data_IF_401053279267
#
_entry.id   IF_401053279267
#
_cell.length_a   1.000
_cell.length_b   1.000
_cell.length_c   1.000
_cell.angle_alpha   90.00
_cell.angle_beta   90.00
_cell.angle_gamma   90.00
#
_symmetry.space_group_name_H-M   'P 1'
#
loop_
_entity.id
_entity.type
_entity.pdbx_description
1 polymer ?
#
# COMPACT_ATOMS: atom_id res chain seq x y z
N UNK A 1 25.97 30.11 15.26
CA UNK A 1 25.42 31.52 16.43
C UNK A 1 24.81 30.74 16.93
N UNK A 2 25.34 30.65 18.58
CA UNK A 2 24.28 29.93 19.49
C UNK A 2 22.58 31.14 19.93
N UNK A 3 21.89 30.28 19.52
CA UNK A 3 20.78 31.21 20.25
C UNK A 3 20.43 30.50 21.45
N UNK A 4 19.71 31.49 22.40
CA UNK A 4 19.24 30.76 23.76
C UNK A 4 17.59 31.34 23.31
N UNK A 5 16.93 29.99 24.02
CA UNK A 5 15.64 29.44 24.11
C UNK A 5 14.84 29.68 25.25
N UNK A 6 13.29 30.01 25.52
CA UNK A 6 12.95 30.08 26.95
C UNK A 6 12.82 27.97 27.33
N UNK A 7 13.02 27.98 28.37
CA UNK A 7 13.47 26.48 28.62
C UNK A 7 11.57 25.74 28.31
N UNK A 8 10.89 26.29 28.45
CA UNK A 8 8.78 25.92 28.54
C UNK A 8 8.94 26.19 27.04
N UNK A 9 10.02 26.27 25.58
CA UNK A 9 9.30 26.64 24.64
C UNK A 9 9.62 25.66 23.61
N UNK A 10 10.24 24.71 24.31
CA UNK A 10 10.82 23.35 23.59
C UNK A 10 9.93 22.43 23.53
N UNK A 11 9.86 21.79 22.41
CA UNK A 11 8.70 20.91 22.44
C UNK A 11 9.18 19.25 22.46
N UNK A 12 9.07 18.38 23.57
CA UNK A 12 9.53 17.12 23.37
C UNK A 12 8.06 15.74 22.57
N UNK A 13 8.28 15.35 21.81
CA UNK A 13 7.56 14.65 20.72
C UNK A 13 7.26 13.23 21.46
N UNK A 14 7.38 12.94 22.49
CA UNK A 14 7.18 11.72 22.59
C UNK A 14 6.62 10.29 21.85
N UNK A 15 5.60 10.78 20.90
CA UNK A 15 5.54 9.73 20.24
C UNK A 15 6.15 9.63 18.96
N UNK A 16 7.12 10.50 18.33
CA UNK A 16 8.18 10.10 17.51
C UNK A 16 9.24 9.42 18.24
N UNK A 17 9.59 9.65 19.18
CA UNK A 17 10.91 9.12 19.84
C UNK A 17 10.71 7.14 20.64
N UNK A 18 11.11 6.76 20.71
CA UNK A 18 11.07 5.20 21.29
C UNK A 18 11.09 5.70 23.07
N UNK A 19 11.05 5.02 23.84
CA UNK A 19 10.82 4.69 25.35
C UNK A 19 12.30 4.75 25.71
N UNK A 20 12.84 5.71 25.28
CA UNK A 20 14.26 5.74 26.02
C UNK A 20 14.36 5.95 27.56
N UNK A 21 15.31 4.79 27.78
CA UNK A 21 15.43 4.53 29.74
C UNK A 21 16.14 6.01 30.34
N UNK A 22 14.82 6.68 30.37
CA UNK A 22 15.40 7.82 30.96
C UNK A 22 16.10 7.70 32.41
N UNK A 23 17.54 8.05 32.11
CA UNK A 23 18.48 8.00 33.78
C UNK A 23 18.32 8.93 34.31
N UNK A 24 17.52 8.68 35.27
CA UNK A 24 17.56 9.73 36.35
C UNK A 24 18.91 10.04 36.94
N UNK A 25 19.99 9.40 36.88
CA UNK A 25 21.35 9.82 37.54
C UNK A 25 22.14 10.38 36.78
N UNK A 26 21.85 10.31 35.19
CA UNK A 26 22.66 11.09 34.02
C UNK A 26 21.61 12.65 34.72
N UNK A 27 20.77 12.70 34.46
CA UNK A 27 20.46 14.01 34.90
C UNK A 27 20.69 14.81 35.89
N UNK A 28 20.74 14.00 36.51
CA UNK A 28 21.32 14.45 38.15
C UNK A 28 22.25 15.24 38.31
N UNK A 29 23.45 14.37 37.45
CA UNK A 29 24.85 14.75 37.64
C UNK A 29 24.93 15.96 36.43
N UNK A 30 24.39 15.95 35.09
CA UNK A 30 24.43 17.39 34.93
C UNK A 30 23.48 18.21 35.21
N UNK A 31 22.40 18.27 36.48
CA UNK A 31 22.08 19.24 37.33
C UNK A 31 22.57 19.66 38.26
N UNK A 32 24.15 19.30 38.28
CA UNK A 32 24.71 19.54 38.99
C UNK A 32 25.67 21.12 38.63
N UNK A 33 26.30 21.13 37.35
CA UNK A 33 27.06 21.94 36.72
C UNK A 33 26.46 22.11 35.23
N UNK A 34 25.54 23.35 35.20
CA UNK A 34 24.63 23.66 34.25
C UNK A 34 25.60 24.78 32.96
N UNK A 35 26.35 25.45 33.65
CA UNK A 35 27.28 26.56 32.57
C UNK A 35 28.14 25.97 31.76
N UNK A 36 28.32 24.58 32.24
CA UNK A 36 29.44 24.00 31.36
C UNK A 36 29.00 22.64 30.50
N UNK A 37 27.79 22.99 30.48
CA UNK A 37 26.65 21.86 29.41
C UNK A 37 27.03 22.60 28.13
N UNK A 38 27.12 21.57 27.00
CA UNK A 38 27.09 22.31 25.26
C UNK A 38 25.64 22.31 25.07
N UNK A 39 25.65 22.75 23.95
CA UNK A 39 24.38 23.44 23.62
C UNK A 39 23.28 22.39 23.35
N UNK A 40 21.95 22.82 23.03
CA UNK A 40 20.94 21.64 22.84
C UNK A 40 20.73 21.74 21.17
N UNK A 41 20.01 20.82 20.43
CA UNK A 41 19.73 20.89 19.03
C UNK A 41 18.44 20.32 19.07
N UNK A 42 17.69 21.66 18.40
CA UNK A 42 16.44 22.12 17.88
C UNK A 42 16.39 22.12 16.65
N UNK A 43 14.56 21.51 15.90
CA UNK A 43 14.10 22.16 14.48
C UNK A 43 13.64 23.48 14.78
N UNK A 44 13.19 24.24 13.31
CA UNK A 44 12.62 25.57 13.42
C UNK A 44 11.11 25.27 14.03
N UNK A 45 10.34 24.05 14.35
CA UNK A 45 9.37 24.64 14.95
C UNK A 45 9.73 24.13 17.19
N UNK A 46 10.98 24.74 17.32
CA UNK A 46 11.56 23.99 18.66
C UNK A 46 11.35 22.50 19.13
N UNK A 47 11.17 21.59 18.17
CA UNK A 47 11.08 20.01 18.45
C UNK A 47 12.67 20.03 18.46
N UNK A 48 12.59 18.84 19.94
CA UNK A 48 14.17 18.41 20.14
C UNK A 48 14.52 17.64 19.28
N UNK A 49 15.84 17.71 18.65
CA UNK A 49 16.69 16.64 17.82
C UNK A 49 17.54 16.24 19.06
N UNK A 50 18.48 16.90 19.96
CA UNK A 50 19.12 15.95 20.88
C UNK A 50 19.30 16.87 21.64
N UNK A 51 19.50 16.46 23.38
CA UNK A 51 20.04 16.77 24.39
C UNK A 51 19.42 16.68 25.46
N UNK A 52 17.90 15.70 25.09
CA UNK A 52 16.81 15.31 26.13
C UNK A 52 17.21 15.24 27.53
N UNK A 53 18.54 14.81 28.45
CA UNK A 53 18.97 14.77 29.53
C UNK A 53 19.56 16.08 30.45
N UNK A 54 20.46 16.96 29.23
CA UNK A 54 20.77 18.50 29.02
C UNK A 54 19.02 19.65 29.41
N UNK A 55 18.05 18.98 28.52
CA UNK A 55 17.29 20.22 28.69
C UNK A 55 16.21 19.59 29.79
N UNK A 56 16.11 18.37 30.15
CA UNK A 56 15.72 17.79 31.27
C UNK A 56 16.29 18.40 32.70
N UNK A 57 17.66 18.87 32.72
CA UNK A 57 18.39 19.04 33.87
C UNK A 57 18.34 20.40 33.77
N UNK A 58 18.27 21.39 32.76
CA UNK A 58 18.01 23.16 32.91
C UNK A 58 16.54 23.15 33.17
N UNK A 59 15.31 22.04 32.74
CA UNK A 59 14.31 22.22 33.54
C UNK A 59 14.20 22.18 34.59
N UNK A 60 14.80 21.20 35.46
CA UNK A 60 14.41 20.58 37.32
C UNK A 60 15.51 22.03 37.55
N UNK A 61 16.45 22.55 37.15
CA UNK A 61 16.61 23.52 37.81
C UNK A 61 16.56 25.29 37.64
N UNK A 62 15.11 24.90 36.76
CA UNK A 62 14.25 26.33 36.96
C UNK A 62 14.99 27.01 36.35
N UNK A 63 16.11 26.70 35.01
CA UNK A 63 16.57 27.63 34.34
C UNK A 63 15.73 28.72 33.13
N UNK A 64 15.65 29.50 32.96
CA UNK A 64 15.14 30.55 32.40
C UNK A 64 15.10 29.93 31.06
N UNK A 65 16.09 30.33 30.64
CA UNK A 65 17.14 29.51 28.76
C UNK A 65 17.86 28.92 29.33
N UNK A 66 18.07 28.34 27.65
CA UNK A 66 19.29 27.05 27.44
C UNK A 66 19.43 27.72 25.91
N UNK A 67 20.78 27.00 25.87
CA UNK A 67 21.91 27.42 24.67
C UNK A 67 21.17 26.46 23.82
N UNK A 68 20.95 26.61 22.73
CA UNK A 68 19.98 25.86 21.44
C UNK A 68 21.27 26.38 20.20
N UNK A 69 21.14 25.08 19.16
CA UNK A 69 21.64 24.89 17.66
C UNK A 69 20.32 24.83 16.77
N UNK A 70 19.72 25.41 15.92
CA UNK A 70 18.71 25.35 15.36
C UNK A 70 19.23 24.25 13.76
N UNK A 71 18.78 23.58 13.72
CA UNK A 71 18.95 22.64 12.78
C UNK A 71 17.38 22.51 11.40
N UNK A 72 17.80 22.76 10.19
CA UNK A 72 16.32 22.87 9.47
C UNK A 72 15.88 21.12 9.23
N UNK A 73 14.75 21.12 9.62
CA UNK A 73 14.21 19.93 8.89
C UNK A 73 13.24 19.76 7.88
N UNK A 74 13.07 19.19 7.26
CA UNK A 74 12.13 18.66 6.16
C UNK A 74 10.93 18.36 6.20
N UNK A 75 10.74 17.22 7.51
CA UNK A 75 10.02 15.74 7.29
C UNK A 75 10.56 15.56 8.82
N UNK A 76 9.18 14.53 9.43
CA UNK A 76 9.41 14.13 10.84
C UNK A 76 10.16 12.76 10.94
N UNK A 77 10.39 12.36 9.50
CA UNK A 77 11.26 11.23 9.27
C UNK A 77 13.09 12.17 9.08
N UNK A 78 13.15 12.75 8.52
CA UNK A 78 14.42 13.92 8.89
C UNK A 78 14.78 14.13 10.18
N UNK A 79 13.81 14.68 11.29
CA UNK A 79 14.30 14.73 12.47
C UNK A 79 14.57 13.68 12.93
N UNK A 80 13.83 12.12 12.74
CA UNK A 80 14.00 11.22 13.54
C UNK A 80 15.59 10.72 12.99
N UNK A 81 16.08 10.79 11.94
CA UNK A 81 17.49 10.55 11.28
C UNK A 81 18.24 11.39 12.04
N UNK A 82 18.18 12.74 12.08
CA UNK A 82 19.14 13.14 12.91
C UNK A 82 19.51 13.01 14.30
N UNK A 83 18.35 12.90 14.89
CA UNK A 83 18.43 12.53 16.47
C UNK A 83 18.85 11.37 17.17
N UNK A 84 18.90 10.14 15.98
CA UNK A 84 19.49 9.28 16.01
C UNK A 84 20.96 9.04 15.97
N UNK A 85 21.38 9.94 14.44
CA UNK A 85 22.61 10.19 14.20
C UNK A 85 23.64 10.79 15.14
N UNK A 86 22.82 11.76 16.11
CA UNK A 86 23.89 12.56 17.06
C UNK A 86 23.28 11.95 17.79
N UNK A 87 22.22 10.79 18.36
CA UNK A 87 22.42 10.22 19.68
C UNK A 87 23.81 8.98 19.48
N UNK A 88 23.79 8.25 18.52
CA UNK A 88 24.80 7.52 18.15
C UNK A 88 26.20 8.32 18.39
N UNK A 89 26.49 9.28 17.75
CA UNK A 89 28.10 9.87 18.28
C UNK A 89 28.35 10.50 19.70
N UNK A 90 27.11 11.02 20.82
CA UNK A 90 27.34 11.55 22.17
C UNK A 90 26.78 10.37 23.43
N UNK A 91 25.76 9.54 23.02
CA UNK A 91 24.83 9.68 23.93
C UNK A 91 24.86 7.48 23.92
N UNK A 92 24.49 7.00 25.26
CA UNK A 92 23.96 5.30 25.51
C UNK A 92 23.74 4.04 24.62
N UNK A 93 24.49 3.59 24.25
CA UNK A 93 23.90 3.25 23.26
C UNK A 93 22.22 2.56 23.49
N UNK A 94 21.64 2.73 22.02
CA UNK A 94 20.12 2.12 21.72
C UNK A 94 20.21 0.68 21.76
N UNK A 95 19.14 0.23 22.27
CA UNK A 95 19.12 -1.17 22.56
C UNK A 95 18.75 -1.80 21.10
N UNK A 96 18.83 -3.09 20.80
CA UNK A 96 18.33 -3.78 19.82
C UNK A 96 16.63 -3.41 19.31
N UNK A 97 15.98 -3.68 20.68
CA UNK A 97 14.81 -3.35 20.20
C UNK A 97 14.38 -2.14 19.59
N UNK A 98 15.06 -0.97 20.34
CA UNK A 98 14.77 0.35 19.82
C UNK A 98 15.13 0.84 18.25
N UNK A 99 16.21 0.45 18.03
CA UNK A 99 16.98 0.57 16.52
C UNK A 99 16.00 -0.27 15.56
N UNK A 100 15.25 -1.37 16.01
CA UNK A 100 14.31 -1.98 15.01
C UNK A 100 13.18 -1.21 14.92
N UNK A 101 12.61 -0.43 15.96
CA UNK A 101 11.33 0.27 15.76
C UNK A 101 11.83 1.55 15.46
N UNK A 102 12.66 2.17 15.65
CA UNK A 102 12.82 3.21 14.76
C UNK A 102 13.53 3.21 12.87
N UNK A 103 13.76 2.26 12.94
CA UNK A 103 14.19 1.82 11.32
C UNK A 103 12.99 1.32 11.03
N UNK A 104 11.58 0.76 11.58
CA UNK A 104 11.06 0.22 10.86
C UNK A 104 10.02 1.74 10.31
N UNK A 105 9.88 2.78 11.33
CA UNK A 105 9.17 4.38 11.64
C UNK A 105 9.74 5.05 10.27
N UNK A 106 10.79 4.73 9.84
CA UNK A 106 11.80 5.54 9.16
C UNK A 106 11.18 4.76 7.46
N UNK A 107 11.26 3.62 7.79
CA UNK A 107 11.40 2.44 6.74
C UNK A 107 9.43 2.93 6.29
N UNK A 108 8.63 2.97 6.67
CA UNK A 108 7.38 3.16 6.69
C UNK A 108 7.12 4.50 5.48
N UNK A 109 7.57 5.23 5.61
CA UNK A 109 7.43 6.46 4.35
C UNK A 109 8.58 6.51 3.31
N UNK A 110 8.83 5.68 3.55
CA UNK A 110 10.41 5.48 2.09
C UNK A 110 9.59 5.09 1.25
N UNK A 111 10.11 6.14 -0.24
CA UNK A 111 9.84 5.54 -1.25
C UNK A 111 9.98 3.87 -1.83
N UNK A 112 9.14 2.90 -2.75
CA UNK A 112 10.54 1.74 -3.31
C UNK A 112 12.06 1.92 -3.60
N UNK A 113 11.34 3.20 -4.24
CA UNK A 113 12.64 3.18 -5.39
C UNK A 113 14.30 3.62 -4.34
N UNK A 114 14.19 4.48 -3.14
CA UNK A 114 15.47 4.77 -1.81
C UNK A 114 15.51 3.18 -0.84
N UNK A 115 14.63 2.65 -1.10
CA UNK A 115 14.56 1.19 0.00
C UNK A 115 15.94 0.98 -0.09
N UNK A 116 16.86 0.50 -0.89
CA UNK A 116 18.41 -0.07 -0.93
C UNK A 116 18.81 0.91 -0.42
N UNK A 117 18.99 2.34 -0.77
CA UNK A 117 20.24 2.94 0.11
C UNK A 117 20.00 3.12 1.42
N UNK A 118 18.49 3.69 1.56
CA UNK A 118 18.18 3.52 2.87
C UNK A 118 18.46 2.51 3.77
N UNK A 119 18.18 1.34 3.41
CA UNK A 119 18.91 0.19 4.10
C UNK A 119 20.18 0.98 4.71
N UNK A 120 20.76 0.91 3.64
CA UNK A 120 22.43 1.36 3.85
C UNK A 120 22.30 2.13 5.09
N UNK A 121 21.85 3.25 4.57
CA UNK A 121 22.56 4.49 5.24
C UNK A 121 21.88 4.13 6.92
N UNK A 122 20.49 3.79 6.90
CA UNK A 122 19.77 2.98 8.18
C UNK A 122 20.82 1.99 9.45
N UNK A 123 21.84 0.68 7.88
CA UNK A 123 22.64 0.28 8.81
C UNK A 123 24.28 1.37 9.57
N UNK A 124 24.62 2.35 8.71
CA UNK A 124 25.57 3.70 9.38
C UNK A 124 25.09 3.93 10.06
N UNK A 125 24.00 4.71 10.54
CA UNK A 125 23.28 5.26 11.67
C UNK A 125 22.88 4.55 12.76
N UNK A 126 22.39 3.36 12.59
CA UNK A 126 22.05 2.74 13.47
C UNK A 126 23.26 1.94 14.49
N UNK A 127 24.12 2.02 13.32
CA UNK A 127 25.87 1.01 13.58
C UNK A 127 25.11 -0.31 13.98
N UNK A 128 24.33 -1.10 12.98
CA UNK A 128 24.78 -2.25 13.23
C UNK A 128 24.46 -3.09 11.27
N UNK A 129 24.62 -4.29 11.35
CA UNK A 129 24.99 -4.84 9.88
C UNK A 129 23.78 -4.59 8.74
N UNK A 130 24.38 -4.50 7.69
CA UNK A 130 23.23 -4.27 6.56
C UNK A 130 22.03 -5.38 6.66
N UNK A 131 22.62 -6.80 6.98
CA UNK A 131 21.71 -7.96 7.13
C UNK A 131 20.75 -8.13 8.25
N UNK A 132 21.17 -7.22 9.58
CA UNK A 132 20.32 -7.20 10.38
C UNK A 132 19.32 -5.68 10.17
N UNK A 133 19.46 -5.55 9.05
CA UNK A 133 18.42 -4.16 8.55
C UNK A 133 17.37 -4.50 8.27
N UNK A 134 18.41 -5.45 7.02
CA UNK A 134 17.48 -6.52 5.78
C UNK A 134 16.39 -7.30 6.96
N UNK A 135 16.74 -7.81 7.27
CA UNK A 135 16.31 -9.12 8.65
C UNK A 135 14.94 -8.05 9.15
N UNK A 136 15.14 -6.98 9.84
CA UNK A 136 14.16 -6.46 10.41
C UNK A 136 12.78 -5.79 9.59
N UNK A 137 13.49 -5.56 8.59
CA UNK A 137 12.25 -5.17 7.34
C UNK A 137 11.79 -5.59 6.40
N UNK A 138 12.46 -6.94 6.45
CA UNK A 138 12.11 -8.35 5.33
C UNK A 138 10.79 -7.77 5.21
N UNK A 139 9.45 -7.94 6.35
CA UNK A 139 8.60 -8.21 6.37
C UNK A 139 7.20 -6.88 5.63
N UNK A 140 8.11 -5.77 6.11
CA UNK A 140 7.71 -4.57 5.30
C UNK A 140 7.82 -5.03 3.70
N UNK A 141 9.05 -5.40 3.04
CA UNK A 141 9.33 -5.05 2.19
C UNK A 141 8.67 -6.27 1.14
N UNK A 142 8.37 -7.73 2.38
CA UNK A 142 7.57 -8.55 1.56
C UNK A 142 6.13 -7.56 1.45
N UNK A 143 5.21 -7.52 2.32
CA UNK A 143 3.68 -6.78 1.93
C UNK A 143 4.40 -6.00 1.08
N UNK A 144 4.69 -5.17 0.87
CA UNK A 144 4.96 -4.05 -0.22
C UNK A 144 5.05 -4.64 -1.70
N UNK A 145 5.65 -6.02 -1.77
CA UNK A 145 5.87 -6.75 -2.79
C UNK A 145 4.52 -7.78 -3.07
N UNK A 146 3.85 -7.85 -2.06
CA UNK A 146 3.03 -8.64 -2.22
C UNK A 146 1.58 -7.65 -3.01
N UNK A 147 1.39 -6.49 -2.03
CA UNK A 147 0.58 -5.25 -2.52
C UNK A 147 0.56 -4.76 -4.12
N UNK A 148 2.30 -4.51 -4.67
CA UNK A 148 2.58 -4.49 -5.58
C UNK A 148 1.90 -5.56 -6.79
N UNK A 149 2.13 -6.94 -6.50
CA UNK A 149 1.87 -8.13 -7.46
C UNK A 149 0.07 -8.16 -7.31
N UNK A 150 -0.09 -8.05 -6.10
CA UNK A 150 -1.77 -7.95 -6.06
C UNK A 150 -2.72 -6.90 -7.30
N UNK A 151 -2.01 -5.72 -7.37
CA UNK A 151 -2.28 -4.93 -8.04
C UNK A 151 -2.28 -4.99 -9.71
N UNK A 152 -0.63 -5.63 -10.21
CA UNK A 152 -0.36 -6.44 -11.14
C UNK A 152 -1.49 -7.19 -11.79
N UNK A 153 -1.86 -8.38 -10.78
CA UNK A 153 -2.83 -9.28 -11.38
C UNK A 153 -4.31 -8.78 -11.62
N UNK A 154 -4.72 -7.54 -10.73
CA UNK A 154 -5.83 -7.55 -10.81
C UNK A 154 -5.99 -6.69 -12.28
N UNK A 155 -4.63 -5.74 -12.71
CA UNK A 155 -5.01 -5.08 -13.75
C UNK A 155 -5.06 -6.16 -15.27
N UNK A 156 -4.21 -6.99 -14.89
CA UNK A 156 -4.06 -7.88 -15.56
C UNK A 156 -5.77 -8.75 -15.66
N UNK A 157 -6.40 -9.30 -14.84
CA UNK A 157 -7.23 -9.53 -14.50
C UNK A 157 -8.33 -9.11 -15.64
N UNK A 158 -8.01 -7.51 -15.28
CA UNK A 158 -8.71 -6.56 -16.54
C UNK A 158 -8.66 -6.14 -17.69
N UNK A 159 -7.75 -6.81 -18.59
CA UNK A 159 -7.15 -7.02 -20.03
C UNK A 159 -6.24 -6.15 -19.54
N UNK A 160 -5.72 -5.43 -19.06
CA UNK A 160 -4.81 -4.58 -19.66
C UNK A 160 -3.46 -5.39 -20.13
N UNK A 161 -2.43 -4.95 -21.11
CA UNK A 161 -1.39 -5.25 -21.95
C UNK A 161 -0.54 -5.38 -20.40
N UNK A 162 0.82 -6.33 -20.83
CA UNK A 162 1.82 -6.10 -20.06
C UNK A 162 2.91 -4.71 -20.12
N UNK A 163 2.40 -4.46 -21.23
CA UNK A 163 3.34 -2.93 -21.55
C UNK A 163 2.08 -1.84 -20.46
N UNK A 164 1.04 -1.21 -20.57
CA UNK A 164 0.45 -0.57 -20.05
C UNK A 164 0.35 -0.92 -18.21
N UNK A 165 0.41 -2.16 -17.61
CA UNK A 165 1.47 -2.17 -16.49
C UNK A 165 2.73 -2.08 -15.87
N UNK A 166 3.22 -2.32 -17.09
CA UNK A 166 5.06 -2.43 -16.82
C UNK A 166 4.80 -0.35 -16.47
N UNK A 167 4.17 0.02 -17.60
CA UNK A 167 4.31 1.38 -17.45
C UNK A 167 3.58 2.21 -16.21
N UNK A 168 2.56 1.57 -15.76
CA UNK A 168 1.73 1.78 -14.53
C UNK A 168 2.22 1.82 -13.27
N UNK A 169 2.99 0.45 -12.66
CA UNK A 169 3.70 -0.18 -11.71
C UNK A 169 5.18 0.11 -11.94
N UNK A 170 5.59 0.76 -13.37
CA UNK A 170 7.05 1.34 -13.38
C UNK A 170 8.41 -0.01 -12.69
N UNK A 171 7.80 -0.76 -13.06
CA UNK A 171 8.38 -2.19 -13.56
C UNK A 171 9.10 -2.52 -15.26
N UNK A 172 10.04 -3.63 -15.34
CA UNK A 172 10.06 -4.14 -16.26
C UNK A 172 9.29 -5.14 -16.81
N UNK A 173 8.87 -5.09 -18.35
CA UNK A 173 7.67 -6.10 -19.10
C UNK A 173 8.10 -7.68 -18.42
N UNK A 174 9.26 -7.94 -19.11
CA UNK A 174 9.44 -9.09 -18.14
C UNK A 174 9.16 -9.84 -16.68
N UNK A 175 9.38 -8.62 -15.98
CA UNK A 175 8.59 -8.72 -14.43
C UNK A 175 7.15 -8.68 -14.06
N UNK A 176 6.57 -8.37 -15.17
CA UNK A 176 4.78 -8.36 -14.95
C UNK A 176 4.38 -9.97 -15.73
N UNK A 177 5.29 -9.97 -16.79
CA UNK A 177 5.25 -11.44 -17.49
C UNK A 177 5.24 -12.71 -16.28
N UNK A 178 6.34 -12.55 -15.19
CA UNK A 178 6.85 -13.42 -14.88
C UNK A 178 5.75 -13.52 -13.41
N UNK A 179 5.36 -12.34 -13.01
CA UNK A 179 4.29 -12.11 -11.66
C UNK A 179 3.06 -12.98 -12.45
N UNK A 180 2.33 -12.28 -13.55
CA UNK A 180 1.50 -12.87 -14.05
C UNK A 180 1.34 -14.33 -13.93
N UNK A 181 2.54 -15.34 -14.87
CA UNK A 181 2.65 -16.46 -14.49
C UNK A 181 2.22 -17.08 -13.54
N UNK A 182 3.03 -16.50 -11.98
CA UNK A 182 3.02 -17.23 -10.95
C UNK A 182 1.88 -17.08 -10.29
N UNK A 183 1.08 -16.01 -10.45
CA UNK A 183 -0.50 -15.93 -9.93
C UNK A 183 -1.52 -16.70 -10.61
N UNK A 184 -1.08 -17.17 -12.15
CA UNK A 184 -1.88 -17.83 -12.43
C UNK A 184 -1.91 -19.28 -12.31
N UNK A 185 -1.15 -19.58 -11.25
CA UNK A 185 -1.07 -21.00 -11.08
C UNK A 185 -1.64 -21.22 -9.67
N UNK A 186 -2.58 -20.05 -9.36
CA UNK A 186 -3.50 -20.01 -7.89
C UNK A 186 -3.17 -20.35 -6.69
N UNK A 187 -3.63 -20.23 -5.47
CA UNK A 187 -3.51 -20.87 -4.48
C UNK A 187 -4.44 -22.13 -4.13
N UNK A 188 -3.87 -22.78 -3.45
CA UNK A 188 -4.82 -24.25 -3.38
C UNK A 188 -6.09 -23.89 -2.75
N UNK A 189 -6.45 -22.79 -2.17
CA UNK A 189 -7.81 -22.18 -1.47
C UNK A 189 -8.54 -21.55 -2.78
N UNK A 190 -8.27 -21.04 -3.83
CA UNK A 190 -8.60 -20.14 -4.50
C UNK A 190 -9.17 -21.66 -5.74
N UNK A 191 -8.51 -22.39 -6.27
CA UNK A 191 -8.29 -23.58 -7.30
C UNK A 191 -10.49 -23.92 -6.66
N UNK A 192 -10.84 -24.05 -5.53
CA UNK A 192 -12.01 -24.98 -5.95
C UNK A 192 -13.42 -23.33 -6.49
N UNK A 193 -12.99 -22.36 -5.89
CA UNK A 193 -14.20 -20.97 -5.92
C UNK A 193 -13.88 -21.03 -7.87
N UNK A 194 -12.76 -20.92 -8.55
CA UNK A 194 -12.42 -20.81 -9.94
C UNK A 194 -12.80 -22.10 -11.08
N UNK A 195 -12.60 -23.00 -9.91
CA UNK A 195 -13.14 -24.55 -10.95
C UNK A 195 -14.03 -24.38 -10.53
N UNK A 196 -15.52 -23.86 -9.92
CA UNK A 196 -16.75 -24.10 -9.66
C UNK A 196 -17.28 -25.58 -8.94
N UNK A 197 -16.55 -25.40 -8.01
CA UNK A 197 -16.44 -26.73 -6.71
C UNK A 197 -16.53 -26.30 -5.79
N UNK A 198 -17.20 -24.83 -5.53
CA UNK A 198 -17.59 -24.57 -4.34
C UNK A 198 -18.73 -23.18 -4.56
N UNK A 199 -19.55 -22.93 -3.96
CA UNK A 199 -20.93 -22.05 -3.79
C UNK A 199 -21.62 -21.75 -4.97
N UNK A 200 -21.92 -23.02 -5.95
CA UNK A 200 -22.42 -23.40 -7.48
C UNK A 200 -22.84 -24.29 -7.16
N UNK A 201 -24.19 -24.52 -8.52
CA UNK A 201 -25.02 -25.79 -8.71
C UNK A 201 -24.57 -25.65 -10.24
N UNK A 202 -24.37 -26.77 -10.59
CA UNK A 202 -24.24 -27.14 -11.91
C UNK A 202 -25.38 -27.22 -12.70
N UNK A 203 -25.92 -26.34 -13.66
CA UNK A 203 -26.89 -26.68 -14.28
C UNK A 203 -26.71 -28.11 -15.41
N UNK A 204 -28.01 -29.16 -14.96
CA UNK A 204 -28.31 -29.89 -15.26
C UNK A 204 -28.97 -30.13 -16.97
N UNK A 205 -29.61 -28.73 -17.02
CA UNK A 205 -30.62 -28.85 -18.45
C UNK A 205 -30.13 -27.34 -19.06
N UNK A 206 -30.28 -27.60 -20.20
CA UNK A 206 -30.38 -26.06 -20.96
C UNK A 206 -31.17 -25.08 -20.95
N UNK A 207 -32.58 -25.42 -20.12
CA UNK A 207 -33.63 -24.49 -19.49
C UNK A 207 -33.33 -24.15 -18.30
N UNK A 208 -33.09 -22.80 -18.11
CA UNK A 208 -32.98 -22.49 -16.74
C UNK A 208 -34.23 -21.33 -16.06
N UNK A 209 -34.71 -21.66 -14.57
CA UNK A 209 -35.64 -20.77 -14.45
C UNK A 209 -35.00 -20.25 -12.60
N UNK A 210 -35.31 -18.65 -12.78
CA UNK A 210 -35.06 -18.97 -11.42
C UNK A 210 -36.09 -17.95 -10.96
N UNK A 211 -36.71 -17.75 -9.41
CA UNK A 211 -37.93 -17.73 -9.11
C UNK A 211 -37.49 -16.19 -8.31
N UNK A 212 -36.64 -16.29 -7.26
CA UNK A 212 -36.67 -15.42 -6.66
C UNK A 212 -35.07 -14.10 -7.10
N UNK A 213 -35.48 -13.15 -7.14
CA UNK A 213 -33.83 -11.94 -7.52
C UNK A 213 -33.25 -12.35 -6.54
N UNK A 214 -31.66 -12.12 -7.30
CA UNK A 214 -30.53 -11.79 -5.99
C UNK A 214 -30.76 -10.36 -5.48
N UNK A 215 -30.61 -10.04 -4.55
CA UNK A 215 -30.68 -9.00 -3.45
C UNK A 215 -29.88 -7.69 -4.15
N UNK A 216 -30.41 -6.83 -3.77
CA UNK A 216 -29.69 -5.43 -4.09
C UNK A 216 -30.38 -4.88 -5.86
N UNK A 217 -30.95 -5.77 -6.57
CA UNK A 217 -31.29 -5.51 -7.96
C UNK A 217 -32.50 -5.03 -8.29
N UNK A 218 -33.00 -4.06 -8.00
CA UNK A 218 -34.18 -3.17 -8.05
C UNK A 218 -34.87 -2.90 -9.54
N UNK A 219 -33.58 -2.41 -10.22
CA UNK A 219 -33.87 -1.96 -11.36
C UNK A 219 -34.62 -3.24 -12.92
N UNK A 220 -35.31 -2.12 -13.38
CA UNK A 220 -35.97 -3.39 -14.62
C UNK A 220 -35.23 -4.00 -15.10
N UNK A 221 -35.28 -4.67 -15.92
CA UNK A 221 -34.54 -5.71 -16.53
C UNK A 221 -33.04 -6.57 -15.96
N UNK A 222 -33.13 -6.31 -15.05
CA UNK A 222 -31.92 -6.90 -14.67
C UNK A 222 -31.92 -8.76 -15.17
N UNK A 223 -30.31 -8.47 -15.50
CA UNK A 223 -29.76 -10.43 -15.70
C UNK A 223 -30.01 -11.15 -14.38
N UNK A 224 -30.11 -11.97 -14.03
CA UNK A 224 -29.72 -12.90 -12.80
C UNK A 224 -28.10 -13.34 -13.19
N UNK A 225 -27.02 -12.89 -12.25
CA UNK A 225 -26.08 -13.01 -11.70
C UNK A 225 -25.45 -14.90 -11.93
N UNK A 226 -26.51 -15.62 -11.79
CA UNK A 226 -26.44 -16.75 -12.08
C UNK A 226 -26.55 -17.36 -13.88
N UNK A 227 -27.18 -16.79 -14.43
CA UNK A 227 -26.74 -16.88 -15.51
C UNK A 227 -25.28 -16.70 -16.73
N UNK A 228 -24.62 -15.48 -16.38
CA UNK A 228 -23.57 -15.46 -16.51
C UNK A 228 -22.87 -16.81 -15.63
N UNK A 229 -22.81 -17.02 -14.25
CA UNK A 229 -21.82 -18.46 -13.54
C UNK A 229 -22.13 -19.50 -14.63
N UNK A 230 -23.42 -19.33 -14.89
CA UNK A 230 -23.87 -20.53 -15.61
C UNK A 230 -22.75 -20.96 -16.91
N UNK A 231 -23.01 -19.70 -17.61
CA UNK A 231 -22.20 -19.19 -18.83
C UNK A 231 -20.63 -19.52 -19.00
N UNK A 232 -20.09 -18.95 -17.55
CA UNK A 232 -18.72 -19.36 -17.38
C UNK A 232 -18.15 -20.70 -17.10
N UNK A 233 -19.18 -21.14 -16.24
CA UNK A 233 -18.98 -22.88 -16.28
C UNK A 233 -19.08 -23.61 -17.66
N UNK A 234 -19.55 -23.22 -18.42
CA UNK A 234 -20.28 -24.31 -19.39
C UNK A 234 -19.14 -23.84 -20.81
N UNK A 235 -18.68 -22.94 -20.93
CA UNK A 235 -17.81 -22.01 -21.60
C UNK A 235 -16.55 -21.52 -21.76
N UNK A 236 -16.02 -21.84 -20.39
CA UNK A 236 -14.71 -20.98 -19.69
C UNK A 236 -13.68 -21.84 -19.01
N UNK A 237 -12.60 -21.73 -19.58
CA UNK A 237 -12.07 -21.97 -18.30
C UNK A 237 -11.51 -20.74 -17.13
N UNK A 238 -10.48 -21.22 -16.08
CA UNK A 238 -9.82 -20.38 -15.39
C UNK A 238 -8.75 -19.34 -16.12
N UNK A 239 -8.78 -17.67 -16.05
CA UNK A 239 -8.39 -16.78 -16.69
C UNK A 239 -8.72 -16.47 -18.31
N UNK A 240 -9.39 -17.72 -18.63
CA UNK A 240 -10.06 -17.36 -19.55
C UNK A 240 -10.86 -16.03 -20.33
N UNK A 241 -10.20 -14.63 -21.50
CA UNK A 241 -10.87 -13.91 -21.44
C UNK A 241 -12.66 -13.57 -21.86
N UNK A 242 -13.12 -13.11 -20.88
CA UNK A 242 -14.68 -12.52 -21.30
C UNK A 242 -15.01 -11.15 -21.23
N UNK A 243 -15.54 -11.21 -22.27
CA UNK A 243 -16.09 -9.49 -22.73
C UNK A 243 -17.55 -8.97 -22.77
N UNK A 244 -17.46 -8.12 -21.62
CA UNK A 244 -19.36 -7.25 -21.70
C UNK A 244 -18.96 -6.33 -22.09
N UNK A 245 -19.85 -5.82 -23.29
CA UNK A 245 -19.59 -4.26 -23.47
C UNK A 245 -20.99 -3.25 -22.82
N UNK A 246 -21.40 -4.28 -22.39
CA UNK A 246 -22.89 -3.80 -21.51
C UNK A 246 -23.00 -3.74 -19.95
N UNK A 247 -21.87 -3.86 -19.34
CA UNK A 247 -21.61 -4.03 -18.18
C UNK A 247 -22.58 -3.71 -16.82
N UNK A 248 -22.98 -2.59 -17.27
CA UNK A 248 -24.47 -1.80 -16.54
C UNK A 248 -23.94 -1.74 -15.17
N UNK A 249 -24.40 -2.39 -14.01
CA UNK A 249 -24.36 -2.17 -12.68
C UNK A 249 -22.58 -3.37 -12.44
N UNK A 250 -22.35 -4.11 -13.51
CA UNK A 250 -20.98 -4.41 -13.34
C UNK A 250 -20.81 -6.03 -12.74
N UNK A 251 -22.07 -6.55 -12.62
CA UNK A 251 -22.23 -8.12 -12.28
C UNK A 251 -21.11 -8.92 -13.27
N UNK A 252 -20.76 -8.34 -14.00
CA UNK A 252 -19.58 -9.31 -14.89
C UNK A 252 -17.98 -9.53 -13.96
N UNK A 253 -18.04 -8.07 -13.65
CA UNK A 253 -16.66 -7.74 -13.02
C UNK A 253 -16.84 -8.63 -11.76
N UNK A 254 -17.71 -8.96 -10.90
CA UNK A 254 -17.70 -9.41 -9.61
C UNK A 254 -17.80 -11.14 -9.76
N UNK A 255 -18.70 -11.76 -10.62
CA UNK A 255 -18.81 -12.91 -11.09
C UNK A 255 -17.25 -13.54 -11.81
N UNK A 256 -16.32 -12.84 -12.87
CA UNK A 256 -15.13 -12.92 -13.25
C UNK A 256 -14.43 -13.15 -12.10
N UNK A 257 -14.46 -12.18 -11.17
CA UNK A 257 -13.49 -12.25 -9.88
C UNK A 257 -13.60 -13.20 -9.16
N UNK A 258 -14.45 -13.92 -8.70
CA UNK A 258 -15.08 -14.46 -8.00
C UNK A 258 -14.62 -15.86 -8.53
N UNK A 259 -15.16 -16.10 -10.16
CA UNK A 259 -14.27 -17.63 -11.01
C UNK A 259 -13.09 -17.53 -11.60
N UNK A 260 -11.93 -16.22 -11.07
CA UNK A 260 -10.75 -16.32 -11.93
C UNK A 260 -11.11 -16.12 -13.34
N UNK A 261 -12.10 -15.63 -13.86
CA UNK A 261 -12.30 -14.91 -15.89
C UNK A 261 -11.54 -13.49 -15.47
N UNK A 262 -10.35 -14.06 -16.62
CA UNK A 262 -10.07 -12.16 -17.03
C UNK A 262 -11.70 -11.53 -17.96
N UNK A 263 -10.96 -10.33 -17.88
CA UNK A 263 -12.61 -9.74 -18.16
C UNK A 263 -12.38 -7.87 -18.77
N UNK A 264 -12.89 -8.38 -19.52
CA UNK A 264 -12.44 -6.82 -20.17
C UNK A 264 -14.24 -6.15 -20.35
N UNK A 265 -14.63 -5.05 -19.56
CA UNK A 265 -15.89 -4.61 -19.90
C UNK A 265 -16.02 -3.55 -19.84
N UNK A 266 -17.10 -2.50 -20.30
CA UNK A 266 -17.23 -1.08 -20.74
C UNK A 266 -19.21 -1.00 -20.97
N UNK A 267 -18.84 -0.03 -21.00
CA UNK A 267 -20.50 0.59 -20.88
C UNK A 267 -20.58 1.91 -21.61
N UNK A 268 -21.87 2.07 -22.46
CA UNK A 268 -21.59 3.54 -23.07
C UNK A 268 -21.40 4.64 -21.76
N UNK A 269 -22.41 4.64 -20.82
CA UNK A 269 -22.39 5.45 -19.49
C UNK A 269 -22.19 4.49 -18.62
N UNK A 270 -20.70 4.25 -17.49
CA UNK A 270 -20.51 3.75 -16.79
C UNK A 270 -21.18 4.28 -15.05
N UNK A 271 -21.62 3.37 -14.62
CA UNK A 271 -22.30 4.10 -13.06
C UNK A 271 -21.42 5.00 -12.37
N UNK A 272 -21.60 5.83 -11.36
CA UNK A 272 -20.68 6.98 -11.12
C UNK A 272 -19.77 6.18 -10.13
N UNK A 273 -20.25 4.83 -9.44
CA UNK A 273 -19.85 4.16 -8.26
C UNK A 273 -18.80 3.39 -8.92
N UNK A 274 -18.89 3.17 -9.77
CA UNK A 274 -17.77 2.31 -10.89
C UNK A 274 -17.07 2.16 -11.81
N UNK A 275 -17.22 3.79 -12.29
CA UNK A 275 -16.39 4.00 -13.85
C UNK A 275 -15.24 3.79 -13.11
N UNK A 276 -13.90 3.33 -12.57
CA UNK A 276 -12.78 3.24 -12.18
C UNK A 276 -12.61 1.68 -12.74
N UNK A 277 -13.88 0.87 -12.58
CA UNK A 277 -14.11 -0.37 -13.39
C UNK A 277 -14.69 -0.51 -14.42
N UNK A 278 -15.39 0.23 -14.72
CA UNK A 278 -16.26 0.21 -16.08
C UNK A 278 -15.65 1.08 -17.20
N UNK A 279 -15.21 0.48 -18.24
CA UNK A 279 -14.39 1.33 -18.93
C UNK A 279 -15.48 2.19 -20.21
N UNK A 280 -15.62 3.57 -20.15
CA UNK A 280 -16.26 3.89 -20.85
C UNK A 280 -15.98 3.52 -22.86
N UNK A 281 -17.00 3.18 -23.37
CA UNK A 281 -17.10 2.71 -24.27
C UNK A 281 -18.50 2.38 -25.11
N UNK A 282 -18.63 3.19 -26.08
CA UNK A 282 -19.43 2.95 -27.30
C UNK A 282 -19.42 2.47 -28.05
N UNK A 283 -20.22 0.70 -28.17
CA UNK A 283 -20.04 -0.39 -29.57
C UNK A 283 -20.20 0.29 -31.08
N UNK A 284 -21.23 1.88 -30.89
CA UNK A 284 -21.24 2.48 -32.46
C UNK A 284 -20.04 2.51 -32.67
N UNK A 285 -18.80 3.10 -31.85
CA UNK A 285 -18.02 4.02 -32.55
C UNK A 285 -17.10 2.93 -33.16
N UNK A 286 -17.38 1.34 -32.78
CA UNK A 286 -16.32 0.51 -33.42
C UNK A 286 -16.53 -0.55 -32.38
N UNK A 287 -15.37 -1.77 -32.56
CA UNK A 287 -15.27 -2.72 -32.13
C UNK A 287 -13.81 -2.60 -31.13
N UNK A 288 -13.87 -2.61 -29.61
CA UNK A 288 -12.82 -1.95 -28.98
C UNK A 288 -12.05 -2.85 -28.97
N UNK A 289 -11.06 -1.86 -28.93
CA UNK A 289 -9.13 -2.73 -29.03
C UNK A 289 -8.45 -3.39 -28.28
N UNK A 290 -9.39 -4.63 -28.27
CA UNK A 290 -8.40 -5.77 -27.07
C UNK A 290 -7.36 -5.95 -27.95
N UNK A 291 -6.14 -6.49 -27.05
CA UNK A 291 -4.85 -7.07 -27.04
C UNK A 291 -4.61 -8.06 -28.56
N UNK A 292 -5.76 -8.56 -28.20
CA UNK A 292 -5.96 -10.21 -29.24
C UNK A 292 -7.77 -10.73 -28.90
N UNK A 293 -8.10 -10.25 -30.08
CA UNK A 293 -9.83 -11.08 -29.97
C UNK A 293 -9.79 -11.99 -30.20
N UNK A 294 -8.85 -13.19 -30.77
CA UNK A 294 -8.20 -14.21 -31.18
C UNK A 294 -8.27 -14.87 -29.45
N UNK A 295 -8.12 -14.77 -28.73
CA UNK A 295 -8.10 -14.97 -27.32
C UNK A 295 -9.14 -14.83 -26.36
N UNK A 296 -10.04 -14.14 -26.92
CA UNK A 296 -11.52 -14.15 -26.00
C UNK A 296 -12.02 -15.89 -26.32
N UNK A 297 -12.60 -16.07 -25.19
CA UNK A 297 -13.46 -17.57 -24.97
C UNK A 297 -14.95 -16.78 -24.93
N UNK A 298 -15.55 -15.95 -24.49
CA UNK A 298 -16.98 -15.52 -24.01
C UNK A 298 -17.32 -13.79 -24.64
N UNK A 299 -17.96 -13.86 -25.04
CA UNK A 299 -19.00 -12.35 -25.72
C UNK A 299 -20.15 -12.26 -24.62
N UNK A 300 -20.36 -11.90 -23.87
CA UNK A 300 -21.69 -11.47 -22.89
C UNK A 300 -22.41 -10.27 -23.23
N UNK A 301 -23.47 -10.32 -24.01
CA UNK A 301 -24.40 -9.30 -24.65
C UNK A 301 -25.38 -9.20 -23.63
N UNK A 302 -25.56 -8.84 -22.51
CA UNK A 302 -26.86 -8.54 -21.79
C UNK A 302 -26.96 -6.80 -22.23
N UNK A 303 -28.29 -7.64 -23.02
CA UNK A 303 -28.82 -6.08 -23.87
C UNK A 303 -29.15 -4.97 -22.97
N UNK A 304 -28.73 -4.06 -23.59
CA UNK A 304 -29.21 -2.58 -22.99
C UNK A 304 -30.77 -2.68 -23.00
N UNK A 305 -31.55 -1.85 -21.66
CA UNK A 305 -32.66 -1.76 -21.24
C UNK A 305 -33.34 -0.63 -22.63
N UNK A 306 -34.48 -1.20 -23.38
CA UNK A 306 -35.01 -0.61 -23.63
C UNK A 306 -34.93 1.52 -24.08
N UNK A 307 -34.68 2.33 -25.36
CA UNK A 307 -34.49 3.45 -25.15
C UNK A 307 -33.93 4.26 -24.38
N UNK A 308 -32.90 4.11 -23.72
CA UNK A 308 -31.99 4.87 -22.87
C UNK A 308 -31.95 5.82 -23.05
N UNK A 309 -32.88 6.75 -22.44
CA UNK A 309 -33.45 7.80 -22.81
C UNK A 309 -32.35 9.34 -22.33
#
# INVERSE_FOLDING_TARGET
MQNKLVVSDIIYREDLYPRLNKSVETVQKYAEDLDMLPPIEINQNNELIDGWHRWTAHKKQKAETIPCIITETSSDSQLLELAIERNASHGLQLSQEDKRDMARKIYHTTSERDRDEKKKHLAEILSVSERTVRGWLSRIDKDSKEARNKRIFDLWMKCYTQEEIADRENIHKDSVSEICRKMAELPESDKPSANHLTDFEPPIYNIWKQQDKSQGSNHFGNSETRWLDNLLYLYTEPFDIVVDPFAGGGSTIDVCKKRFRRYWVSDRLPIVERESEIRKYDLIDGIPSLPRWKDVSLIYLDPPYWKQA
#
